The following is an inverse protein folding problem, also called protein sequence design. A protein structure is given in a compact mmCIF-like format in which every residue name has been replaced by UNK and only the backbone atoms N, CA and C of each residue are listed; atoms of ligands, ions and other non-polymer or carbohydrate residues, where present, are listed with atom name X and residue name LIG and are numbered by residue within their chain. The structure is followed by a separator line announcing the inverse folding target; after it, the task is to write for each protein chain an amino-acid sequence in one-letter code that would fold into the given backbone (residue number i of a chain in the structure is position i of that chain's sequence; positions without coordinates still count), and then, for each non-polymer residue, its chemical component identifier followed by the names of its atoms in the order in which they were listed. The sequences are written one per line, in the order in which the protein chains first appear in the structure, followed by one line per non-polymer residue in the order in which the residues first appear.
data_IF_778554795525
#
_entry.id   IF_778554795525
#
_cell.length_a   1.000
_cell.length_b   1.000
_cell.length_c   1.000
_cell.angle_alpha   90.00
_cell.angle_beta   90.00
_cell.angle_gamma   90.00
#
_symmetry.space_group_name_H-M   'P 1'
#
loop_
_entity.id
_entity.type
_entity.pdbx_description
1 polymer ?
#
# COMPACT_ATOMS: atom_id res chain seq x y z
N UNK A 1 16.83 -9.39 10.89
CA UNK A 1 16.20 -10.27 9.62
C UNK A 1 15.37 -9.18 8.40
N UNK A 2 16.00 -9.59 7.35
CA UNK A 2 15.70 -8.79 5.91
C UNK A 2 14.25 -9.22 5.27
N UNK A 3 13.29 -8.89 6.04
CA UNK A 3 12.17 -9.16 5.55
C UNK A 3 11.69 -7.69 4.68
N UNK A 4 12.27 -8.37 3.43
CA UNK A 4 12.69 -7.16 2.28
C UNK A 4 11.52 -7.23 1.58
N UNK A 5 11.56 -5.94 1.18
CA UNK A 5 10.28 -4.96 0.32
C UNK A 5 10.15 -5.81 -0.87
N UNK A 6 11.27 -6.67 -1.36
CA UNK A 6 11.37 -7.20 -2.29
C UNK A 6 10.77 -8.93 -2.89
N UNK A 7 10.33 -9.65 -1.51
CA UNK A 7 10.58 -10.92 -0.91
C UNK A 7 8.71 -11.36 -2.12
N UNK A 8 7.73 -10.42 -1.85
CA UNK A 8 6.70 -10.65 -2.81
C UNK A 8 6.85 -10.35 -3.92
N UNK A 9 8.22 -10.23 -4.68
CA UNK A 9 8.24 -9.70 -6.03
C UNK A 9 9.37 -10.92 -6.52
N UNK A 10 10.21 -11.32 -5.64
CA UNK A 10 11.07 -12.45 -6.28
C UNK A 10 10.75 -13.32 -7.16
N UNK A 11 9.39 -14.38 -6.84
CA UNK A 11 9.45 -15.42 -7.70
C UNK A 11 8.83 -14.71 -9.47
N UNK A 12 8.21 -13.67 -9.46
CA UNK A 12 8.13 -12.71 -10.36
C UNK A 12 9.13 -12.30 -10.78
N UNK A 13 9.98 -12.12 -10.28
CA UNK A 13 11.34 -11.35 -11.22
C UNK A 13 12.27 -12.02 -11.17
N UNK A 14 11.99 -13.06 -10.42
CA UNK A 14 13.08 -14.81 -11.53
C UNK A 14 12.19 -15.10 -12.84
N UNK A 15 11.22 -14.61 -13.06
CA UNK A 15 10.33 -14.84 -14.37
C UNK A 15 9.88 -13.48 -15.13
N UNK A 16 10.88 -12.63 -15.11
CA UNK A 16 10.33 -11.25 -15.74
C UNK A 16 10.89 -11.44 -16.66
N UNK A 17 12.43 -12.11 -17.52
CA UNK A 17 12.86 -11.65 -18.62
C UNK A 17 12.18 -13.60 -19.55
N UNK A 18 11.83 -13.84 -19.27
CA UNK A 18 10.66 -15.10 -19.97
C UNK A 18 9.49 -14.40 -20.26
N UNK A 19 8.51 -13.84 -19.20
CA UNK A 19 7.77 -12.93 -19.51
C UNK A 19 8.24 -11.72 -20.45
N UNK A 20 8.95 -11.12 -20.69
CA UNK A 20 9.71 -10.02 -21.64
C UNK A 20 9.54 -10.82 -23.01
N UNK A 21 10.10 -12.06 -22.84
CA UNK A 21 10.41 -12.76 -24.14
C UNK A 21 9.17 -12.82 -25.17
N UNK A 22 8.14 -13.24 -23.76
CA UNK A 22 6.81 -14.13 -24.32
C UNK A 22 6.06 -12.60 -25.30
N UNK A 23 6.17 -11.59 -24.38
CA UNK A 23 5.04 -10.25 -24.90
C UNK A 23 6.15 -9.77 -26.37
N UNK A 24 7.28 -10.02 -26.09
CA UNK A 24 7.98 -9.50 -27.13
C UNK A 24 7.95 -10.42 -28.31
N UNK A 25 7.55 -11.59 -28.27
CA UNK A 25 7.09 -12.55 -29.31
C UNK A 25 5.76 -12.25 -29.81
N UNK A 26 4.91 -12.08 -29.12
CA UNK A 26 3.50 -12.02 -29.17
C UNK A 26 3.30 -10.25 -30.02
N UNK A 27 4.15 -9.28 -29.65
CA UNK A 27 3.89 -8.08 -30.41
C UNK A 27 4.66 -8.24 -31.95
N UNK A 28 5.39 -8.86 -31.75
CA UNK A 28 6.27 -8.90 -33.35
C UNK A 28 5.33 -10.07 -33.90
N UNK A 29 4.64 -10.99 -33.62
CA UNK A 29 4.04 -11.44 -34.37
C UNK A 29 2.66 -10.54 -35.11
N UNK A 30 2.12 -10.04 -33.84
CA UNK A 30 0.58 -9.54 -34.06
C UNK A 30 0.72 -8.21 -35.52
N UNK A 31 2.23 -7.67 -35.03
CA UNK A 31 2.61 -6.58 -36.14
C UNK A 31 3.02 -7.14 -37.41
N UNK A 32 4.00 -8.44 -37.80
CA UNK A 32 3.96 -9.34 -38.56
C UNK A 32 4.37 -10.64 -38.60
N UNK A 33 2.98 -11.25 -38.90
CA UNK A 33 2.84 -13.20 -39.04
C UNK A 33 4.42 -13.50 -39.53
N UNK A 34 4.53 -13.10 -40.32
CA UNK A 34 5.33 -13.70 -41.18
C UNK A 34 7.31 -13.65 -40.69
N UNK A 35 7.16 -12.34 -39.64
CA UNK A 35 8.05 -12.18 -38.75
C UNK A 35 8.92 -13.44 -38.09
N UNK A 36 10.27 -13.98 -38.65
CA UNK A 36 11.48 -14.63 -38.38
C UNK A 36 11.98 -14.41 -37.28
N UNK A 37 12.11 -13.34 -36.67
CA UNK A 37 13.11 -13.10 -35.47
C UNK A 37 12.13 -12.03 -34.65
N UNK A 38 12.44 -11.53 -33.30
CA UNK A 38 12.00 -10.21 -33.31
C UNK A 38 12.71 -9.25 -32.65
N UNK A 39 12.19 -7.75 -32.95
CA UNK A 39 13.33 -6.94 -33.12
C UNK A 39 13.26 -6.42 -32.04
N UNK A 40 14.75 -5.52 -31.59
CA UNK A 40 15.14 -4.94 -30.88
C UNK A 40 13.71 -4.18 -30.09
N UNK A 41 13.02 -2.97 -31.28
CA UNK A 41 11.97 -2.31 -30.93
C UNK A 41 10.57 -3.44 -30.05
N UNK A 42 10.57 -3.89 -30.37
CA UNK A 42 9.56 -4.99 -30.01
C UNK A 42 10.11 -5.56 -28.35
N UNK A 43 11.55 -6.16 -28.09
CA UNK A 43 11.78 -6.39 -27.19
C UNK A 43 11.66 -5.03 -25.87
N UNK A 44 12.37 -4.08 -26.25
CA UNK A 44 12.09 -2.66 -25.60
C UNK A 44 10.45 -2.57 -25.54
N UNK A 45 9.89 -2.46 -26.04
CA UNK A 45 8.53 -2.29 -25.83
C UNK A 45 7.51 -3.23 -24.43
N UNK A 46 8.20 -5.02 -24.91
CA UNK A 46 7.70 -5.42 -24.04
C UNK A 46 8.07 -5.31 -22.65
N UNK A 47 9.82 -4.75 -22.79
CA UNK A 47 10.65 -4.62 -21.38
C UNK A 47 9.13 -3.78 -20.72
N UNK A 48 8.67 -2.29 -21.20
CA UNK A 48 8.53 -1.21 -21.27
C UNK A 48 6.88 -1.68 -20.32
N UNK A 49 6.13 -2.90 -21.09
CA UNK A 49 5.04 -3.25 -20.34
C UNK A 49 5.39 -4.00 -19.81
N UNK A 50 6.09 -4.95 -19.49
CA UNK A 50 6.35 -5.99 -18.07
C UNK A 50 6.40 -5.21 -16.96
N UNK A 51 7.59 -4.17 -17.48
CA UNK A 51 8.08 -3.52 -16.11
C UNK A 51 6.99 -2.34 -15.57
N UNK A 52 5.79 -1.76 -16.44
CA UNK A 52 4.89 -1.03 -15.89
C UNK A 52 3.84 -1.88 -15.07
N UNK A 53 3.32 -3.34 -15.58
CA UNK A 53 2.63 -4.45 -14.71
C UNK A 53 3.17 -4.49 -13.82
N UNK A 54 4.11 -5.33 -13.46
CA UNK A 54 5.15 -5.14 -12.05
C UNK A 54 5.24 -4.04 -11.15
N UNK A 55 5.14 -3.17 -11.83
CA UNK A 55 5.16 -2.08 -10.57
C UNK A 55 3.38 -1.66 -10.26
N UNK A 56 2.68 -2.06 -11.43
CA UNK A 56 1.32 -1.41 -11.13
C UNK A 56 1.02 -2.79 -9.73
N UNK A 57 1.13 -4.09 -10.13
CA UNK A 57 0.86 -5.76 -9.46
C UNK A 57 2.02 -5.11 -8.11
N UNK A 58 2.76 -4.54 -7.60
CA UNK A 58 3.75 -3.98 -6.61
C UNK A 58 2.50 -2.89 -5.85
N UNK A 59 1.92 -1.84 -6.02
CA UNK A 59 1.14 -0.90 -5.89
C UNK A 59 -0.02 -1.61 -5.23
N UNK A 60 -0.48 -2.64 -6.23
CA UNK A 60 -1.89 -3.20 -6.09
C UNK A 60 -2.00 -3.94 -4.58
N UNK A 61 -0.55 -4.93 -4.70
CA UNK A 61 -0.69 -5.78 -3.79
C UNK A 61 0.48 -5.44 -2.46
N UNK A 62 0.84 -4.31 -2.87
CA UNK A 62 1.35 -3.38 -1.32
C UNK A 62 0.00 -2.41 -0.72
N UNK A 63 -0.83 -2.56 -1.02
CA UNK A 63 -2.07 -2.18 -0.44
C UNK A 63 -2.86 -2.95 -0.16
N UNK A 64 -3.31 -4.53 -0.66
CA UNK A 64 -3.81 -5.91 -0.24
C UNK A 64 -3.11 -5.96 0.75
N UNK A 65 -1.60 -6.59 1.20
CA UNK A 65 -1.43 -7.30 2.28
C UNK A 65 -0.86 -6.50 3.34
N UNK A 66 -1.01 -5.63 3.67
CA UNK A 66 -0.90 -5.73 4.86
C UNK A 66 -1.64 -6.10 6.04
N UNK A 67 -0.84 -6.25 7.24
CA UNK A 67 -1.51 -6.96 7.93
C UNK A 67 -2.69 -6.32 8.63
N UNK A 68 -3.85 -7.04 9.12
CA UNK A 68 -4.93 -6.28 9.57
C UNK A 68 -4.65 -5.07 10.87
N UNK A 69 -3.90 -5.33 11.45
CA UNK A 69 -3.46 -4.27 12.78
C UNK A 69 -2.96 -2.74 11.82
N UNK A 70 -2.01 -3.34 10.70
CA UNK A 70 -1.66 -1.91 10.18
C UNK A 70 -2.45 -1.70 9.49
N UNK A 71 -3.58 -1.72 8.53
CA UNK A 71 -4.99 -1.43 7.89
C UNK A 71 -5.67 -0.87 9.08
N UNK A 72 -6.05 -1.17 10.14
CA UNK A 72 -6.72 -0.75 11.29
C UNK A 72 -6.09 0.96 11.96
N UNK A 73 -4.72 0.76 12.24
CA UNK A 73 -4.20 1.57 12.38
C UNK A 73 -3.83 2.92 11.82
N UNK A 74 -4.18 2.54 9.62
CA UNK A 74 -4.38 3.54 8.66
C UNK A 74 -5.32 3.94 8.60
N UNK A 75 -6.35 3.42 8.48
CA UNK A 75 -7.97 3.74 8.56
C UNK A 75 -8.13 4.56 9.67
N UNK A 76 -7.78 4.51 11.21
CA UNK A 76 -7.68 5.10 11.68
C UNK A 76 -6.89 6.27 11.96
N UNK A 77 -5.43 6.74 11.52
CA UNK A 77 -5.07 7.72 11.51
C UNK A 77 -5.91 8.45 10.17
N UNK A 78 -6.27 8.05 8.96
CA UNK A 78 -6.92 8.96 7.97
C UNK A 78 -8.02 9.37 8.46
N UNK A 79 -8.96 8.57 9.36
CA UNK A 79 -10.33 9.59 10.08
C UNK A 79 -9.57 10.58 10.88
N UNK A 80 -8.35 10.26 11.76
CA UNK A 80 -8.23 11.35 12.80
C UNK A 80 -7.98 12.82 11.89
N UNK A 81 -7.01 12.14 10.49
CA UNK A 81 -7.35 13.44 9.82
C UNK A 81 -8.21 14.38 9.40
N UNK A 82 -8.76 13.38 8.85
CA UNK A 82 -10.22 14.20 7.72
C UNK A 82 -11.21 14.81 8.97
N UNK A 83 -11.23 14.33 10.27
CA UNK A 83 -12.15 14.78 11.23
C UNK A 83 -10.99 16.21 12.05
N UNK A 84 -10.29 16.21 11.99
CA UNK A 84 -8.77 17.13 12.21
C UNK A 84 -8.94 17.04 13.51
N UNK A 85 -9.62 15.53 14.28
CA UNK A 85 -9.65 15.43 16.05
C UNK A 85 -8.17 15.64 16.64
N UNK A 86 -7.72 16.42 17.79
CA UNK A 86 -6.70 16.47 18.35
C UNK A 86 -6.12 15.53 19.54
N UNK A 87 -7.47 14.98 19.97
CA UNK A 87 -7.76 14.14 21.08
C UNK A 87 -8.85 13.00 20.67
N UNK A 88 -8.85 11.51 21.04
CA UNK A 88 -9.86 10.63 20.72
C UNK A 88 -9.88 9.59 21.51
N UNK A 89 -10.96 9.03 22.41
CA UNK A 89 -11.37 7.96 23.25
C UNK A 89 -11.45 6.76 22.52
N UNK A 90 -11.17 5.60 23.14
CA UNK A 90 -11.42 4.39 22.65
C UNK A 90 -13.15 4.41 22.21
N UNK A 91 -13.50 4.67 23.27
CA UNK A 91 -15.34 4.96 22.80
C UNK A 91 -15.61 5.63 21.37
N UNK A 92 -14.77 7.02 21.61
CA UNK A 92 -15.07 7.54 20.45
C UNK A 92 -14.78 7.04 18.83
N UNK A 93 -13.93 6.22 19.14
CA UNK A 93 -13.39 5.62 17.84
C UNK A 93 -14.32 4.59 17.85
N UNK A 94 -14.88 3.47 18.56
CA UNK A 94 -15.89 2.45 18.59
C UNK A 94 -17.11 2.94 17.85
N UNK A 95 -17.52 4.31 18.78
CA UNK A 95 -19.23 4.83 18.21
C UNK A 95 -18.86 5.65 16.63
N UNK A 96 -18.13 6.44 16.38
CA UNK A 96 -17.89 7.70 15.53
C UNK A 96 -16.64 7.21 14.11
N UNK A 97 -16.02 6.16 14.47
CA UNK A 97 -14.65 5.59 13.38
C UNK A 97 -15.21 4.90 12.35
N UNK A 98 -14.20 4.83 11.72
CA UNK A 98 -14.55 4.02 10.66
C UNK A 98 -15.58 2.33 10.66
N UNK A 99 -16.05 1.73 10.01
CA UNK A 99 -16.89 0.78 10.26
C UNK A 99 -16.26 -0.12 10.51
N UNK A 100 -14.54 -0.47 9.80
CA UNK A 100 -13.73 -1.22 10.26
C UNK A 100 -12.81 -1.11 10.86
N UNK A 101 -13.01 -0.69 12.26
CA UNK A 101 -12.10 -0.85 13.40
C UNK A 101 -13.37 -0.21 14.05
N UNK A 102 -14.59 -0.26 13.89
CA UNK A 102 -15.92 0.18 15.30
C UNK A 102 -15.36 -1.05 16.35
N UNK A 103 -15.22 -2.39 16.12
CA UNK A 103 -15.64 -3.83 17.13
C UNK A 103 -14.08 -3.13 18.08
N UNK A 104 -14.46 -3.87 18.96
CA UNK A 104 -13.31 -3.42 20.46
C UNK A 104 -11.83 -3.78 20.27
N UNK A 105 -11.72 -5.07 19.51
CA UNK A 105 -10.22 -5.55 19.46
C UNK A 105 -9.37 -4.94 18.34
N UNK A 106 -10.04 -4.01 17.09
CA UNK A 106 -9.61 -3.74 15.88
C UNK A 106 -9.07 -2.46 16.62
N UNK A 107 -10.20 -1.24 17.29
CA UNK A 107 -10.08 -0.03 17.93
C UNK A 107 -8.96 -0.04 18.85
N UNK A 108 -8.65 -1.17 20.12
CA UNK A 108 -7.30 -1.40 20.72
C UNK A 108 -6.60 -1.76 19.98
N UNK A 109 -6.08 -2.52 19.45
CA UNK A 109 -4.99 -2.85 18.19
C UNK A 109 -4.48 -1.56 17.38
N UNK A 110 -5.61 -0.72 16.35
CA UNK A 110 -5.67 0.39 15.91
C UNK A 110 -4.88 1.55 16.77
N UNK A 111 -5.69 1.49 17.96
CA UNK A 111 -5.15 2.42 19.23
C UNK A 111 -3.49 2.63 19.56
N UNK A 112 -3.48 1.69 20.02
CA UNK A 112 -1.61 0.84 20.54
C UNK A 112 -0.31 0.75 19.57
N UNK A 113 -1.03 0.49 18.42
CA UNK A 113 -0.31 0.68 17.21
C UNK A 113 0.17 1.99 16.72
N UNK A 114 -1.04 3.04 16.71
CA UNK A 114 -0.78 4.22 16.37
C UNK A 114 0.38 4.82 17.49
N UNK A 115 0.27 4.58 19.13
CA UNK A 115 0.94 5.01 20.27
C UNK A 115 2.19 4.15 20.22
N UNK A 116 2.28 3.13 19.72
CA UNK A 116 3.90 2.55 19.31
C UNK A 116 4.77 3.30 18.50
N UNK A 117 3.87 3.35 17.64
CA UNK A 117 4.75 4.09 16.32
C UNK A 117 4.99 5.84 16.82
N UNK A 118 4.24 6.55 17.91
CA UNK A 118 4.55 7.79 18.11
C UNK A 118 3.34 8.79 17.51
N UNK A 119 2.70 8.07 16.79
CA UNK A 119 1.39 8.66 15.96
C UNK A 119 0.26 9.51 17.09
N UNK A 120 0.28 8.58 18.07
CA UNK A 120 -0.78 9.20 19.24
C UNK A 120 0.12 9.02 20.52
N UNK A 121 -0.10 10.22 22.07
CA UNK A 121 0.23 9.91 23.11
C UNK A 121 -0.45 9.84 24.00
N UNK A 122 -0.48 8.87 24.87
CA UNK A 122 -1.33 8.50 26.18
C UNK A 122 -1.74 9.97 26.96
N UNK A 123 -2.86 10.11 27.01
CA UNK A 123 -3.47 11.38 27.96
C UNK A 123 -4.73 11.11 28.68
N UNK A 124 -4.01 10.12 30.06
CA UNK A 124 -4.89 9.22 30.60
C UNK A 124 -5.80 8.22 30.32
N UNK A 125 -7.05 9.01 29.85
CA UNK A 125 -8.10 7.61 29.01
C UNK A 125 -8.32 8.32 27.80
N UNK A 126 -7.66 9.43 27.38
CA UNK A 126 -7.85 9.91 25.57
C UNK A 126 -6.32 9.43 25.29
N UNK A 127 -6.42 9.93 24.38
CA UNK A 127 -5.15 9.80 23.43
C UNK A 127 -5.03 11.13 22.36
N UNK A 128 -4.04 11.74 22.71
CA UNK A 128 -3.56 13.24 21.67
C UNK A 128 -2.67 13.00 20.43
N UNK A 129 -3.39 13.44 19.34
CA UNK A 129 -3.06 12.87 18.58
C UNK A 129 -1.58 14.18 18.14
N UNK A 130 -0.09 13.24 17.55
CA UNK A 130 0.30 13.98 17.59
C UNK A 130 0.55 14.96 16.25
N UNK A 131 1.46 16.51 16.23
CA UNK A 131 0.95 17.63 15.82
C UNK A 131 1.33 17.09 14.00
N UNK A 132 2.26 16.43 14.12
CA UNK A 132 2.96 16.24 12.52
C UNK A 132 1.97 15.24 11.85
N UNK A 133 0.73 14.58 12.54
CA UNK A 133 -0.09 14.09 11.59
C UNK A 133 -1.18 15.20 11.09
N UNK A 134 -0.78 16.15 11.06
CA UNK A 134 -1.75 17.23 10.20
C UNK A 134 -0.60 18.54 9.05
N UNK A 135 -0.75 17.85 8.14
CA UNK A 135 0.75 18.06 7.38
C UNK A 135 0.51 19.85 7.56
N UNK A 136 1.33 20.93 6.66
CA UNK A 136 1.70 22.34 6.71
C UNK A 136 0.07 22.51 5.48
N UNK A 137 0.30 21.77 4.67
CA UNK A 137 -1.31 22.40 3.92
C UNK A 137 -2.65 21.67 4.37
N UNK A 138 -3.15 22.01 5.56
CA UNK A 138 -4.30 21.40 6.14
C UNK A 138 -4.79 22.75 6.83
N UNK A 139 -3.36 23.75 6.48
CA UNK A 139 -4.38 25.07 7.32
C UNK A 139 -4.83 26.08 5.84
N UNK A 140 -6.28 25.97 5.74
CA UNK A 140 -7.13 26.64 5.38
C UNK A 140 -8.19 26.96 6.74
#
# INVERSE_FOLDING_TARGET
TTDGALEGVREFASKAAEHVCRVAGVLTLVSDPAAHAVSAEAMVGALTLVTHYVSEYQRLVGACCLPPEIRAAQALLAWLRTKRLRTVTARDVMRLGPNSIRHAADAKAALRTLTESGWLNVDGKAFAVHPATFTAEDRQ
#
